data_IF_216705458560
#
_entry.id   IF_216705458560
#
_cell.length_a   1.000
_cell.length_b   1.000
_cell.length_c   1.000
_cell.angle_alpha   90.00
_cell.angle_beta   90.00
_cell.angle_gamma   90.00
#
_symmetry.space_group_name_H-M   'P 1'
#
loop_
_entity.id
_entity.type
_entity.pdbx_description
1 polymer ?
#
# COMPACT_ATOMS: atom_id res chain seq x y z
N UNK A 1 10.29 -8.40 -24.77
CA UNK A 1 9.19 -8.47 -23.89
C UNK A 1 9.25 -7.61 -22.07
N UNK A 2 10.19 -7.63 -21.73
CA UNK A 2 10.39 -6.67 -20.33
C UNK A 2 10.80 -5.52 -20.60
N UNK A 3 11.20 -5.03 -22.16
CA UNK A 3 11.82 -3.68 -22.18
C UNK A 3 10.63 -2.91 -22.91
N UNK A 4 9.61 -3.33 -23.14
CA UNK A 4 8.13 -2.70 -23.45
C UNK A 4 7.47 -2.21 -22.01
N UNK A 5 7.67 -3.15 -20.91
CA UNK A 5 6.93 -2.87 -19.70
C UNK A 5 7.41 -1.82 -19.10
N UNK A 6 9.01 -1.76 -18.83
CA UNK A 6 10.02 -0.78 -18.47
C UNK A 6 9.94 0.11 -18.73
N UNK A 7 9.98 0.67 -20.16
CA UNK A 7 9.42 1.60 -20.97
C UNK A 7 7.99 2.64 -20.61
N UNK A 8 7.10 2.02 -19.69
CA UNK A 8 5.73 2.27 -19.52
C UNK A 8 5.96 2.68 -18.16
N UNK A 9 7.08 2.93 -17.31
CA UNK A 9 6.83 2.78 -15.95
C UNK A 9 7.82 3.98 -15.45
N UNK A 10 7.84 5.01 -14.43
CA UNK A 10 9.06 5.36 -13.84
C UNK A 10 9.79 4.78 -13.04
N UNK A 11 10.69 4.83 -12.83
CA UNK A 11 12.14 4.20 -12.29
C UNK A 11 12.31 5.43 -11.36
N UNK A 12 12.97 5.12 -9.73
CA UNK A 12 13.59 5.88 -9.16
C UNK A 12 14.83 5.35 -8.43
N UNK A 13 15.81 5.91 -8.63
CA UNK A 13 17.44 5.37 -7.78
C UNK A 13 17.65 6.87 -7.18
N UNK A 14 18.45 6.42 -5.96
CA UNK A 14 18.46 7.47 -4.74
C UNK A 14 17.76 8.90 -4.62
N UNK A 15 16.67 8.07 -4.26
CA UNK A 15 15.73 9.54 -4.45
C UNK A 15 14.80 10.31 -6.11
N UNK A 16 16.21 10.06 -7.12
CA UNK A 16 15.88 10.49 -8.42
C UNK A 16 14.89 9.88 -8.83
N UNK A 17 14.36 10.12 -9.75
CA UNK A 17 13.25 9.84 -10.75
C UNK A 17 13.89 9.93 -12.50
N UNK A 18 13.44 9.01 -12.85
CA UNK A 18 13.76 8.58 -14.49
C UNK A 18 12.53 7.41 -15.36
N UNK A 19 12.67 7.47 -16.27
CA UNK A 19 12.17 6.57 -17.93
C UNK A 19 12.74 6.28 -18.42
N UNK A 20 12.86 4.66 -19.07
CA UNK A 20 13.31 4.57 -20.51
C UNK A 20 12.70 5.05 -21.54
N UNK A 21 13.51 5.52 -22.59
CA UNK A 21 13.20 6.33 -23.82
C UNK A 21 12.98 4.96 -24.88
N UNK A 22 12.79 5.24 -25.67
CA UNK A 22 12.06 4.54 -26.90
C UNK A 22 14.26 3.84 -27.46
N UNK A 23 14.76 4.89 -27.78
CA UNK A 23 16.50 4.52 -27.99
C UNK A 23 17.07 3.47 -27.06
N UNK A 24 15.98 3.32 -25.88
CA UNK A 24 16.64 2.82 -23.91
C UNK A 24 17.72 3.66 -23.56
N UNK A 25 18.13 4.44 -24.04
CA UNK A 25 18.04 5.58 -22.75
C UNK A 25 17.31 5.83 -21.97
N UNK A 26 17.27 6.56 -20.55
CA UNK A 26 17.42 6.95 -19.47
C UNK A 26 16.84 8.62 -19.79
N UNK A 27 15.39 8.92 -19.46
CA UNK A 27 15.44 10.64 -19.32
C UNK A 27 15.18 10.88 -17.97
N UNK A 28 15.21 12.04 -17.67
CA UNK A 28 14.91 12.32 -16.43
C UNK A 28 13.23 13.08 -16.56
N UNK A 29 12.65 13.60 -15.50
CA UNK A 29 11.31 14.20 -14.98
C UNK A 29 11.33 16.17 -16.44
N UNK A 30 12.67 16.20 -16.54
CA UNK A 30 12.98 17.27 -17.91
C UNK A 30 12.95 17.01 -19.20
N UNK A 31 13.05 15.44 -19.42
CA UNK A 31 13.31 15.09 -20.71
C UNK A 31 14.88 14.84 -20.76
N UNK A 32 15.70 15.23 -19.76
CA UNK A 32 17.57 15.19 -19.88
C UNK A 32 17.64 14.13 -20.11
N UNK A 33 18.94 14.19 -20.24
CA UNK A 33 19.63 12.61 -20.69
C UNK A 33 19.97 12.46 -19.22
N UNK A 34 19.56 11.43 -18.44
CA UNK A 34 19.90 10.64 -17.38
C UNK A 34 20.79 9.53 -17.16
N UNK A 35 21.64 9.52 -16.42
CA UNK A 35 22.83 8.60 -16.14
C UNK A 35 22.80 7.79 -14.83
N UNK A 36 22.80 6.71 -14.34
CA UNK A 36 22.41 5.94 -13.60
C UNK A 36 23.81 6.23 -12.75
N UNK A 37 23.33 6.72 -11.39
CA UNK A 37 24.67 6.38 -10.05
C UNK A 37 25.51 5.44 -10.56
N UNK A 38 26.90 5.64 -10.81
CA UNK A 38 27.86 4.36 -11.14
C UNK A 38 28.46 3.83 -9.58
N UNK A 39 28.15 3.15 -8.83
CA UNK A 39 27.71 2.59 -7.70
C UNK A 39 27.09 1.26 -7.48
N UNK A 40 28.06 -0.24 -6.51
CA UNK A 40 27.31 -1.06 -7.08
C UNK A 40 25.90 -1.06 -5.54
N UNK A 41 25.65 0.04 -4.65
CA UNK A 41 25.24 0.40 -3.92
C UNK A 41 22.99 0.41 -4.06
N UNK A 42 23.17 1.59 -5.57
CA UNK A 42 22.49 1.98 -5.94
C UNK A 42 21.67 0.95 -6.65
N UNK A 43 19.89 0.83 -5.59
CA UNK A 43 19.07 0.05 -6.05
C UNK A 43 18.24 0.96 -7.02
N UNK A 44 18.11 0.57 -8.19
CA UNK A 44 17.08 0.81 -8.87
C UNK A 44 15.60 -0.05 -8.49
N UNK A 45 14.26 1.43 -8.36
CA UNK A 45 13.05 0.25 -8.02
C UNK A 45 12.04 1.35 -8.55
N UNK A 46 10.80 0.48 -8.33
CA UNK A 46 9.44 1.23 -9.00
C UNK A 46 9.59 2.59 -8.20
N UNK A 47 9.01 3.82 -8.85
CA UNK A 47 8.79 4.73 -8.29
C UNK A 47 7.55 5.05 -7.97
N UNK A 48 7.50 5.17 -6.19
CA UNK A 48 6.02 5.07 -5.75
C UNK A 48 5.86 6.43 -5.64
N UNK A 49 4.34 6.37 -5.40
CA UNK A 49 3.61 7.92 -5.35
C UNK A 49 4.09 8.56 -4.16
N UNK A 50 4.01 7.78 -3.07
CA UNK A 50 4.23 8.14 -1.71
C UNK A 50 5.33 8.95 -1.34
N UNK A 51 6.90 8.79 -2.75
CA UNK A 51 7.48 9.50 -2.24
C UNK A 51 7.64 10.74 -3.57
N UNK A 52 7.26 10.74 -4.40
CA UNK A 52 6.69 11.74 -5.24
C UNK A 52 6.00 12.92 -4.87
N UNK A 53 6.46 14.28 -5.24
CA UNK A 53 5.57 15.38 -5.05
C UNK A 53 4.48 15.25 -5.53
N UNK A 54 3.17 16.38 -5.31
CA UNK A 54 2.62 16.02 -5.80
C UNK A 54 2.31 16.85 -7.53
N UNK A 55 3.66 17.95 -7.72
CA UNK A 55 4.07 18.62 -9.13
C UNK A 55 4.54 17.29 -9.57
N UNK A 56 5.72 16.42 -9.01
CA UNK A 56 6.39 15.31 -9.56
C UNK A 56 5.43 14.39 -10.39
N UNK A 57 4.25 14.14 -9.69
CA UNK A 57 3.34 13.15 -10.24
C UNK A 57 2.38 13.45 -11.15
N UNK A 58 1.87 15.07 -11.13
CA UNK A 58 1.57 15.21 -12.29
C UNK A 58 2.26 15.78 -13.48
N UNK A 59 3.46 15.95 -13.44
CA UNK A 59 5.12 16.17 -14.40
C UNK A 59 4.83 15.13 -14.86
N UNK A 60 5.01 14.19 -14.80
CA UNK A 60 5.45 12.71 -15.09
C UNK A 60 4.18 11.70 -15.63
N UNK A 61 3.19 12.64 -14.99
CA UNK A 61 1.42 12.06 -15.87
C UNK A 61 1.70 12.76 -17.48
N UNK A 62 1.94 13.76 -17.21
CA UNK A 62 1.80 14.65 -18.42
C UNK A 62 2.95 14.29 -19.64
N UNK A 63 3.90 13.80 -19.04
CA UNK A 63 5.21 13.30 -20.11
C UNK A 63 4.78 12.34 -20.32
N UNK A 64 4.02 10.99 -19.53
CA UNK A 64 3.48 10.31 -20.06
C UNK A 64 2.45 10.74 -21.02
N UNK A 65 1.37 11.26 -20.76
CA UNK A 65 0.63 11.19 -21.68
C UNK A 65 0.77 11.68 -23.00
N UNK A 66 1.84 12.95 -23.03
CA UNK A 66 2.61 13.42 -24.50
C UNK A 66 3.40 12.29 -25.41
N UNK A 67 4.43 11.48 -24.69
CA UNK A 67 4.88 9.98 -25.70
C UNK A 67 3.39 9.26 -25.66
N UNK A 68 2.29 9.64 -25.46
CA UNK A 68 1.40 8.16 -25.53
C UNK A 68 1.75 6.79 -24.87
N UNK A 69 1.79 7.22 -23.88
CA UNK A 69 2.62 5.77 -22.64
C UNK A 69 1.24 5.54 -22.09
N UNK A 70 0.78 4.49 -22.14
CA UNK A 70 -0.18 3.78 -21.31
C UNK A 70 0.59 3.07 -20.06
N UNK A 71 0.17 3.34 -18.80
CA UNK A 71 1.06 2.82 -18.10
C UNK A 71 0.29 1.29 -18.01
N UNK A 72 0.78 0.09 -17.53
CA UNK A 72 0.38 -1.36 -17.46
C UNK A 72 -0.54 -1.12 -16.25
N UNK A 73 -0.38 -0.35 -15.25
CA UNK A 73 -1.43 -0.05 -13.87
C UNK A 73 -1.47 1.37 -13.57
N UNK A 74 -1.82 1.66 -12.28
CA UNK A 74 -2.23 3.41 -12.08
C UNK A 74 -1.00 3.36 -11.41
N UNK A 75 0.37 3.52 -11.76
CA UNK A 75 1.12 3.42 -10.92
C UNK A 75 1.35 5.56 -10.40
N UNK A 76 1.67 6.58 -11.41
CA UNK A 76 1.06 7.65 -10.97
C UNK A 76 0.11 7.69 -10.24
N UNK A 77 -1.25 7.30 -10.42
CA UNK A 77 -2.45 7.17 -10.25
C UNK A 77 -2.84 6.42 -9.11
N UNK A 78 -1.61 5.67 -8.38
CA UNK A 78 -1.94 5.11 -6.99
C UNK A 78 -2.04 6.15 -6.11
N UNK A 79 -3.28 5.50 -5.40
CA UNK A 79 -4.00 6.26 -3.97
C UNK A 79 -2.70 6.24 -3.30
N UNK A 80 -2.54 7.27 -2.41
CA UNK A 80 -1.47 7.54 -1.09
C UNK A 80 -2.85 7.68 -0.21
N UNK A 81 -2.55 7.14 0.81
CA UNK A 81 -3.13 7.66 2.07
C UNK A 81 -2.12 7.76 3.55
N UNK A 82 -2.36 9.31 4.14
CA UNK A 82 -1.34 9.13 4.86
C UNK A 82 -2.24 8.58 6.44
N UNK A 83 -1.50 8.18 7.64
CA UNK A 83 -1.57 8.32 8.80
C UNK A 83 -2.78 9.68 9.33
N UNK A 84 -3.62 9.03 10.24
CA UNK A 84 -4.58 10.32 10.86
C UNK A 84 -3.52 10.52 11.72
N UNK A 85 -3.37 11.97 12.28
CA UNK A 85 -2.50 12.20 13.51
C UNK A 85 -2.43 11.62 14.80
N UNK A 86 -4.00 11.16 15.19
CA UNK A 86 -4.16 10.35 16.18
C UNK A 86 -3.41 9.23 16.52
N UNK A 87 -2.99 8.42 15.28
CA UNK A 87 -2.45 7.23 15.37
C UNK A 87 -1.24 6.96 15.08
N UNK A 88 -0.28 8.31 14.90
CA UNK A 88 1.12 8.50 14.52
C UNK A 88 2.04 7.65 15.40
N UNK A 89 1.63 8.77 16.43
CA UNK A 89 2.81 8.13 17.67
C UNK A 89 2.48 6.53 18.72
N UNK A 90 1.33 6.16 18.03
CA UNK A 90 1.47 4.23 18.76
C UNK A 90 1.72 3.86 17.78
N UNK A 91 1.43 2.59 18.18
CA UNK A 91 1.08 1.22 17.24
C UNK A 91 -0.43 0.77 16.90
N UNK A 92 -1.27 1.53 17.47
CA UNK A 92 -2.56 1.13 16.90
C UNK A 92 -3.41 2.30 16.17
N UNK A 93 -4.01 1.49 15.38
CA UNK A 93 -5.16 2.90 14.52
C UNK A 93 -6.24 3.32 15.35
N UNK A 94 -6.26 3.73 16.21
CA UNK A 94 -7.29 3.87 17.25
C UNK A 94 -8.73 4.91 15.93
N UNK A 95 -7.95 5.58 15.25
CA UNK A 95 -8.96 6.16 14.08
C UNK A 95 -9.88 5.03 13.59
N UNK A 96 -9.60 3.65 13.66
CA UNK A 96 -10.87 2.57 13.17
C UNK A 96 -11.38 1.56 14.09
N UNK A 97 -10.91 2.11 15.76
CA UNK A 97 -10.99 1.15 16.55
C UNK A 97 -12.60 1.22 16.72
N UNK A 98 -13.74 0.54 17.05
CA UNK A 98 -15.29 0.67 17.09
C UNK A 98 -16.14 0.87 15.71
N UNK A 99 -15.12 0.61 14.91
CA UNK A 99 -15.86 0.89 13.39
C UNK A 99 -16.69 -0.66 13.25
N UNK A 100 -17.85 -0.06 12.40
CA UNK A 100 -19.22 -1.59 12.59
C UNK A 100 -18.66 -1.31 10.81
N UNK A 101 -18.60 -2.71 10.63
CA UNK A 101 -18.38 -3.62 9.61
C UNK A 101 -19.54 -4.54 9.53
N UNK A 102 -19.85 -4.62 8.35
CA UNK A 102 -20.54 -6.03 7.38
C UNK A 102 -20.05 -7.21 7.70
N UNK A 103 -19.77 -8.24 7.42
CA UNK A 103 -19.13 -9.88 7.21
C UNK A 103 -18.41 -10.04 6.52
N UNK A 104 -18.93 -9.65 5.33
CA UNK A 104 -18.51 -10.08 3.49
C UNK A 104 -17.28 -8.91 3.23
N UNK A 105 -16.99 -8.06 4.68
CA UNK A 105 -15.92 -7.01 4.14
C UNK A 105 -14.90 -7.11 4.67
N UNK A 106 -15.01 -8.00 6.16
CA UNK A 106 -14.12 -8.60 7.04
C UNK A 106 -13.84 -10.08 6.11
N UNK A 107 -14.58 -10.55 5.22
CA UNK A 107 -14.14 -12.06 4.70
C UNK A 107 -13.55 -11.39 3.44
N UNK A 108 -13.61 -10.52 2.38
CA UNK A 108 -12.32 -9.87 1.64
C UNK A 108 -10.92 -9.79 2.33
N UNK A 109 -10.90 -9.35 4.00
CA UNK A 109 -9.29 -9.74 4.30
C UNK A 109 -8.91 -10.93 4.24
N UNK A 110 -9.68 -11.76 4.57
CA UNK A 110 -9.22 -13.39 4.72
C UNK A 110 -8.33 -13.71 3.02
N UNK A 111 -9.52 -13.47 2.28
CA UNK A 111 -8.93 -13.54 0.56
C UNK A 111 -7.40 -12.60 0.12
N UNK A 112 -7.41 -11.59 0.81
CA UNK A 112 -6.28 -10.55 1.12
C UNK A 112 -5.18 -11.58 1.89
N UNK A 113 -4.92 -12.63 2.25
CA UNK A 113 -4.31 -13.28 3.48
C UNK A 113 -4.50 -13.08 4.72
N UNK A 114 -5.09 -12.41 5.10
CA UNK A 114 -5.63 -12.72 6.86
C UNK A 114 -5.86 -13.87 6.96
N UNK A 115 -5.27 -14.45 8.43
CA UNK A 115 -5.23 -15.42 9.13
C UNK A 115 -5.56 -15.52 10.20
N UNK A 116 -6.19 -15.89 11.38
CA UNK A 116 -6.27 -16.80 12.64
C UNK A 116 -5.49 -16.95 12.87
N UNK A 117 -4.63 -17.20 14.09
CA UNK A 117 -4.11 -17.77 14.80
C UNK A 117 -4.54 -19.12 15.88
N UNK A 118 -6.17 -18.77 15.77
CA UNK A 118 -6.44 -19.22 16.98
C UNK A 118 -7.35 -20.83 16.20
N UNK A 119 -7.60 -22.19 16.85
CA UNK A 119 -8.34 -23.03 16.30
C UNK A 119 -10.09 -22.90 16.69
N UNK A 120 -10.59 -21.89 17.16
CA UNK A 120 -11.64 -21.35 17.57
C UNK A 120 -12.63 -21.84 16.32
N UNK A 121 -14.16 -21.88 16.60
CA UNK A 121 -14.81 -22.24 16.10
C UNK A 121 -15.57 -20.75 15.03
N UNK A 122 -14.86 -19.43 16.14
CA UNK A 122 -15.17 -18.26 15.83
C UNK A 122 -14.30 -17.48 15.87
N UNK A 123 -13.67 -16.91 14.64
CA UNK A 123 -12.19 -15.76 14.70
C UNK A 123 -12.69 -14.66 15.55
N UNK A 124 -12.36 -14.44 16.09
CA UNK A 124 -11.64 -13.31 17.10
C UNK A 124 -11.10 -12.13 16.62
N UNK A 125 -10.18 -12.95 15.73
CA UNK A 125 -9.14 -12.23 15.53
C UNK A 125 -8.35 -12.23 13.78
N UNK A 126 -7.43 -11.41 13.18
CA UNK A 126 -7.14 -11.98 11.77
C UNK A 126 -5.68 -11.37 12.18
N UNK A 127 -4.57 -11.57 10.83
CA UNK A 127 -3.39 -11.06 11.20
C UNK A 127 -3.05 -11.47 9.88
N UNK A 128 -1.95 -10.29 9.55
CA UNK A 128 -1.01 -10.51 7.98
C UNK A 128 -0.34 -9.95 8.15
N UNK A 129 1.11 -10.38 7.52
CA UNK A 129 2.43 -10.76 7.60
C UNK A 129 2.83 -9.67 6.74
N UNK A 130 3.20 -8.32 6.97
CA UNK A 130 2.92 -7.54 5.77
C UNK A 130 4.64 -7.22 4.54
N UNK A 131 4.31 -6.81 3.59
CA UNK A 131 5.77 -7.35 3.05
C UNK A 131 7.38 -6.48 3.58
N UNK A 132 6.82 -5.31 4.30
CA UNK A 132 7.59 -4.68 4.91
C UNK A 132 8.34 -5.15 6.32
N UNK A 133 7.54 -6.01 6.73
CA UNK A 133 8.24 -6.69 7.90
C UNK A 133 7.15 -6.68 9.31
N UNK A 134 6.22 -5.95 10.04
CA UNK A 134 5.71 -5.62 10.24
C UNK A 134 4.57 -6.48 10.33
N UNK A 135 3.63 -6.95 11.87
CA UNK A 135 2.57 -7.57 11.39
C UNK A 135 1.38 -6.68 11.72
N UNK A 136 0.29 -6.79 11.35
CA UNK A 136 -0.92 -6.04 11.69
C UNK A 136 -1.86 -7.41 11.99
N UNK A 137 -2.34 -7.70 13.12
CA UNK A 137 -3.62 -7.69 13.43
C UNK A 137 -4.92 -6.75 13.94
N UNK A 138 -5.52 -6.93 13.73
CA UNK A 138 -7.42 -7.19 14.22
C UNK A 138 -8.14 -7.71 14.73
N UNK A 139 -8.43 -7.25 15.85
CA UNK A 139 -9.55 -8.32 16.90
C UNK A 139 -11.06 -7.60 16.44
N UNK A 140 -12.08 -8.45 16.56
CA UNK A 140 -13.39 -8.53 16.16
C UNK A 140 -14.18 -8.67 17.06
N UNK A 141 -15.20 -8.22 16.93
CA UNK A 141 -16.30 -8.84 18.09
C UNK A 141 -17.67 -8.63 17.44
N UNK A 142 -18.76 -9.78 17.59
CA UNK A 142 -18.17 -10.64 18.54
C UNK A 142 -17.54 -11.70 17.41
N UNK A 143 -16.81 -11.40 16.51
CA UNK A 143 -16.27 -12.46 15.58
C UNK A 143 -16.92 -12.83 14.38
N UNK A 144 -16.24 -13.57 13.73
CA UNK A 144 -16.82 -14.33 12.62
C UNK A 144 -16.92 -15.77 12.57
N UNK A 145 -17.96 -16.28 12.44
CA UNK A 145 -18.59 -17.95 12.39
C UNK A 145 -17.46 -18.63 11.17
N UNK A 146 -16.55 -19.51 11.54
CA UNK A 146 -16.14 -20.35 10.55
C UNK A 146 -16.80 -21.00 9.81
N UNK A 147 -17.74 -22.00 10.54
CA UNK A 147 -18.86 -22.75 9.98
C UNK A 147 -19.52 -22.07 8.78
N UNK A 148 -20.02 -20.95 8.91
CA UNK A 148 -20.61 -20.22 8.24
C UNK A 148 -20.62 -18.60 8.10
N UNK A 149 -19.52 -18.38 7.55
CA UNK A 149 -19.13 -16.54 7.18
C UNK A 149 -20.35 -15.77 7.44
N UNK A 150 -20.66 -16.00 6.61
CA UNK A 150 -21.78 -15.26 5.94
C UNK A 150 -22.72 -14.77 6.84
N UNK A 151 -23.35 -16.04 8.30
CA UNK A 151 -24.34 -15.86 8.95
C UNK A 151 -23.95 -14.50 10.43
N UNK A 152 -21.99 -14.34 10.19
CA UNK A 152 -21.89 -13.33 11.34
C UNK A 152 -22.23 -12.15 11.36
N UNK A 153 -23.34 -11.45 10.43
CA UNK A 153 -23.89 -10.16 10.32
C UNK A 153 -23.10 -9.01 10.73
N UNK A 154 -22.90 -8.28 11.68
CA UNK A 154 -21.88 -6.53 11.99
C UNK A 154 -20.77 -6.94 12.59
N UNK A 155 -19.64 -6.61 12.58
CA UNK A 155 -18.65 -6.73 13.48
C UNK A 155 -18.24 -5.48 13.69
N UNK A 156 -17.59 -5.19 15.14
CA UNK A 156 -16.84 -3.76 15.29
C UNK A 156 -15.45 -4.36 15.33
N UNK A 157 -14.87 -3.23 14.74
CA UNK A 157 -13.13 -3.53 15.33
C UNK A 157 -12.25 -3.19 16.44
N UNK A 158 -12.59 -4.11 17.03
CA UNK A 158 -12.11 -4.03 19.03
C UNK A 158 -11.01 -3.46 18.59
N UNK A 159 -9.70 -3.77 18.25
CA UNK A 159 -8.47 -2.82 18.25
C UNK A 159 -7.79 -3.27 16.53
N UNK A 160 -7.05 -2.25 15.81
CA UNK A 160 -5.94 -2.49 15.13
C UNK A 160 -5.01 -1.85 15.58
N UNK A 161 -4.07 -3.18 15.13
CA UNK A 161 -2.81 -2.75 15.68
C UNK A 161 -1.73 -3.36 15.07
N UNK A 162 -0.30 -2.95 14.38
CA UNK A 162 0.38 -3.21 14.20
C UNK A 162 2.17 -3.30 15.07
N UNK A 163 2.49 -4.44 15.14
CA UNK A 163 3.66 -5.06 15.62
C UNK A 163 4.88 -5.10 14.90
N UNK A 164 6.45 -5.12 16.04
CA UNK A 164 7.25 -5.03 15.70
C UNK A 164 7.73 -3.82 15.27
N UNK A 165 6.99 -2.94 15.58
CA UNK A 165 6.91 -1.08 15.64
C UNK A 165 7.48 -0.44 16.78
N UNK A 166 7.91 0.50 17.08
CA UNK A 166 7.57 1.40 17.95
C UNK A 166 6.51 2.20 17.85
N UNK A 167 6.34 3.20 16.82
CA UNK A 167 5.54 4.08 16.66
C UNK A 167 4.95 3.72 14.95
N UNK A 168 4.00 3.98 14.34
CA UNK A 168 3.35 4.02 13.74
C UNK A 168 3.72 4.99 12.10
N UNK A 169 4.54 6.24 12.96
CA UNK A 169 5.16 7.09 12.49
C UNK A 169 6.71 6.83 11.93
N UNK A 170 7.20 5.97 12.58
CA UNK A 170 8.60 5.26 12.39
C UNK A 170 8.56 4.55 11.04
N UNK A 171 7.13 4.20 10.40
CA UNK A 171 7.22 3.66 9.16
C UNK A 171 7.56 4.37 7.91
N UNK A 172 8.02 4.12 7.02
CA UNK A 172 8.45 4.78 5.98
C UNK A 172 6.70 5.29 5.04
N UNK A 173 7.10 5.78 4.22
CA UNK A 173 5.53 6.74 3.88
C UNK A 173 5.02 5.51 2.43
N UNK A 174 5.70 4.41 2.03
CA UNK A 174 5.32 3.40 1.41
C UNK A 174 4.68 2.65 2.09
N UNK A 175 4.60 2.32 3.12
CA UNK A 175 4.56 0.68 3.75
C UNK A 175 3.39 1.89 5.16
N UNK A 176 3.25 2.99 5.33
CA UNK A 176 2.37 3.65 5.85
C UNK A 176 1.04 3.86 5.04
N UNK A 177 1.37 3.96 3.84
CA UNK A 177 -0.03 4.33 2.77
C UNK A 177 -0.41 2.68 2.12
N UNK A 178 0.42 1.77 2.05
CA UNK A 178 0.13 0.20 1.72
C UNK A 178 -0.45 -0.53 2.88
N UNK A 179 -0.23 -0.07 4.02
CA UNK A 179 -0.99 -0.56 5.93
C UNK A 179 -2.48 -0.25 5.40
N UNK A 180 -2.70 1.29 4.62
CA UNK A 180 -3.88 2.34 4.84
C UNK A 180 -4.63 1.24 3.79
N UNK A 181 -4.07 1.49 2.17
CA UNK A 181 -4.80 0.37 1.27
C UNK A 181 -5.10 -1.16 1.95
N UNK A 182 -4.37 -1.87 2.41
CA UNK A 182 -4.47 -2.67 3.17
C UNK A 182 -5.77 -3.30 3.74
N UNK A 183 -6.02 -2.17 4.40
CA UNK A 183 -7.40 -1.55 5.41
C UNK A 183 -8.55 -1.04 4.90
N UNK A 184 -8.04 -0.60 3.95
CA UNK A 184 -9.17 0.29 3.08
C UNK A 184 -10.93 -0.31 2.03
N UNK A 185 -10.52 -1.79 2.42
CA UNK A 185 -11.75 -2.80 2.39
C UNK A 185 -12.78 -2.30 3.64
N UNK A 186 -12.15 -2.24 4.67
CA UNK A 186 -13.21 -1.87 5.73
C UNK A 186 -13.87 -0.75 6.11
N UNK A 187 -13.07 0.57 5.58
CA UNK A 187 -13.28 2.18 5.60
C UNK A 187 -14.29 2.47 4.31
N UNK A 188 -13.86 1.81 3.15
CA UNK A 188 -14.59 2.46 2.01
C UNK A 188 -16.06 1.41 1.99
N UNK A 189 -17.22 2.56 1.19
CA UNK A 189 -18.19 2.21 0.90
C UNK A 189 -17.81 1.12 -0.58
N UNK A 190 -18.49 0.12 -1.15
CA UNK A 190 -18.30 -0.84 -1.85
C UNK A 190 -19.37 0.15 -3.54
#
# INVERSE_FOLDING_TARGET
MLMHLARRLVWSVDGATFRVAEDRSFADLDDAAFTLPSGAASRVRLAHPAHLSENDRLRWSERFSDYRILQPFPQLGRRVLALHPGDREGTRLASLEGTRVPWHRVAKLLRQGFRDASADSVLHSLSLRLPFGPTLSISLNPGLSRADVSHSGEQTLASVRVHGIARLADLDAVAQSELLLTLAPLTEPD
#
